data_IF_973933654919
#
_entry.id   IF_973933654919
#
_cell.length_a   1.000
_cell.length_b   1.000
_cell.length_c   1.000
_cell.angle_alpha   90.00
_cell.angle_beta   90.00
_cell.angle_gamma   90.00
#
_symmetry.space_group_name_H-M   'P 1'
#
loop_
_entity.id
_entity.type
_entity.pdbx_description
1 polymer ?
#
# COMPACT_ATOMS: atom_id res chain seq x y z
N UNK A 1 4.67 -5.25 -8.60
CA UNK A 1 5.65 -4.16 -7.97
C UNK A 1 6.69 -3.48 -8.59
N UNK A 2 6.56 -2.15 -7.61
CA UNK A 2 6.99 -1.01 -8.36
C UNK A 2 8.30 -0.67 -8.04
N UNK A 3 8.77 -1.46 -6.73
CA UNK A 3 10.35 -1.37 -6.91
C UNK A 3 10.71 -2.24 -7.59
N UNK A 4 12.12 -1.77 -7.58
CA UNK A 4 13.27 -2.77 -9.29
C UNK A 4 13.45 -3.84 -8.17
N UNK A 5 13.29 -4.85 -8.77
CA UNK A 5 14.30 -6.57 -8.56
C UNK A 5 15.75 -6.09 -8.19
N UNK A 6 16.31 -4.84 -8.10
CA UNK A 6 17.66 -4.84 -8.06
C UNK A 6 17.80 -3.24 -6.96
N UNK A 7 18.97 -2.95 -6.71
CA UNK A 7 18.80 -1.93 -6.02
C UNK A 7 19.22 -0.58 -7.10
N UNK A 8 18.08 0.05 -6.62
CA UNK A 8 18.38 1.86 -7.43
C UNK A 8 18.32 2.60 -6.14
N UNK A 9 19.03 3.96 -6.80
CA UNK A 9 19.19 4.80 -5.59
C UNK A 9 18.92 6.02 -6.52
N UNK A 10 18.05 6.86 -6.12
CA UNK A 10 17.22 8.30 -6.31
C UNK A 10 17.45 9.13 -5.43
N UNK A 11 17.45 10.33 -5.72
CA UNK A 11 17.34 11.89 -5.03
C UNK A 11 16.29 12.25 -4.76
N UNK A 12 15.98 12.79 -3.78
CA UNK A 12 14.46 13.62 -3.87
C UNK A 12 14.71 15.10 -3.04
N UNK A 13 14.08 16.56 -2.96
CA UNK A 13 14.42 17.26 -2.18
C UNK A 13 13.26 16.93 -1.30
N UNK A 14 14.02 17.05 0.10
CA UNK A 14 13.37 17.34 1.31
C UNK A 14 12.81 18.76 1.68
N UNK A 15 11.58 19.50 1.28
CA UNK A 15 11.56 20.62 1.81
C UNK A 15 11.47 21.51 3.39
N UNK A 16 11.10 20.42 3.82
CA UNK A 16 11.43 20.46 5.48
C UNK A 16 10.06 20.11 6.08
N UNK A 17 8.96 19.55 5.44
CA UNK A 17 7.39 19.58 5.75
C UNK A 17 7.01 18.16 5.20
N UNK A 18 7.41 17.74 3.99
CA UNK A 18 7.28 16.21 3.36
C UNK A 18 7.65 15.23 4.00
N UNK A 19 6.62 14.60 4.68
CA UNK A 19 7.08 13.42 5.14
C UNK A 19 7.96 11.90 4.18
N UNK A 20 8.61 11.17 4.47
CA UNK A 20 9.65 10.43 3.94
C UNK A 20 7.80 9.45 2.87
N UNK A 21 6.61 8.99 3.54
CA UNK A 21 5.66 8.58 2.70
C UNK A 21 5.26 9.21 1.33
N UNK A 22 5.14 10.84 1.36
CA UNK A 22 5.02 11.36 0.23
C UNK A 22 6.16 11.83 -0.56
N UNK A 23 7.41 12.02 -0.41
CA UNK A 23 8.59 11.60 -0.78
C UNK A 23 8.40 10.18 -1.85
N UNK A 24 8.52 9.24 -1.05
CA UNK A 24 8.55 7.76 -1.86
C UNK A 24 7.40 7.92 -2.87
N UNK A 25 6.03 7.88 -2.55
CA UNK A 25 5.03 8.10 -3.41
C UNK A 25 5.37 9.54 -4.55
N UNK A 26 5.96 10.45 -4.28
CA UNK A 26 6.19 11.50 -5.39
C UNK A 26 7.08 10.33 -6.01
N UNK A 27 8.29 9.94 -6.15
CA UNK A 27 9.16 9.15 -6.49
C UNK A 27 8.63 7.75 -7.61
N UNK A 28 7.00 7.57 -7.29
CA UNK A 28 6.52 6.95 -8.16
C UNK A 28 5.96 5.53 -7.56
N UNK A 29 6.45 5.48 -6.47
CA UNK A 29 6.33 4.29 -5.18
C UNK A 29 5.08 4.38 -4.32
N UNK A 30 4.07 3.47 -4.61
CA UNK A 30 2.62 3.89 -3.59
C UNK A 30 3.44 3.16 -2.29
N UNK A 31 2.88 3.88 -1.15
CA UNK A 31 3.44 2.75 0.14
C UNK A 31 3.15 1.56 0.25
N UNK A 32 1.65 0.83 -0.39
CA UNK A 32 1.47 -0.45 -0.70
C UNK A 32 2.57 -1.53 -1.04
N UNK A 33 3.69 -0.85 -1.73
CA UNK A 33 4.71 -1.87 -2.28
C UNK A 33 6.18 -1.88 -1.26
N UNK A 34 5.99 -0.56 -0.33
CA UNK A 34 6.82 -0.55 0.80
C UNK A 34 6.57 -1.27 1.64
N UNK A 35 7.29 -2.29 2.24
CA UNK A 35 7.79 -3.01 3.23
C UNK A 35 8.35 -2.60 5.25
N UNK A 36 9.60 -1.42 4.24
CA UNK A 36 9.12 -1.07 5.67
C UNK A 36 10.67 0.61 5.02
N UNK A 37 10.83 1.24 5.66
CA UNK A 37 12.01 2.81 5.97
C UNK A 37 12.66 2.55 6.66
N UNK A 38 14.10 2.27 6.09
CA UNK A 38 14.85 2.48 7.52
C UNK A 38 15.84 3.77 7.58
N UNK A 39 16.62 4.86 8.56
CA UNK A 39 17.65 5.52 7.88
C UNK A 39 18.71 5.14 8.63
N UNK A 40 19.72 5.64 8.03
CA UNK A 40 21.17 4.40 8.89
C UNK A 40 21.06 2.95 9.17
N UNK A 41 19.90 2.23 8.67
CA UNK A 41 19.56 0.64 9.41
C UNK A 41 18.61 0.54 10.91
N UNK A 42 18.35 2.40 10.99
CA UNK A 42 17.16 2.49 12.10
C UNK A 42 15.71 2.85 11.14
N UNK A 43 14.92 1.80 11.99
CA UNK A 43 13.48 1.74 11.04
C UNK A 43 12.86 3.05 11.66
N UNK A 44 12.20 3.53 11.02
CA UNK A 44 11.86 5.30 10.66
C UNK A 44 9.87 4.86 10.26
N UNK A 45 9.03 5.67 10.55
CA UNK A 45 7.78 5.72 10.37
C UNK A 45 7.48 6.46 8.79
N UNK A 46 6.79 6.21 8.03
CA UNK A 46 6.21 7.07 6.55
C UNK A 46 6.11 8.66 6.90
N UNK A 47 5.89 8.96 8.33
CA UNK A 47 5.33 10.11 8.89
C UNK A 47 6.67 11.15 9.38
N UNK A 48 7.99 10.28 9.17
CA UNK A 48 8.88 10.80 9.36
C UNK A 48 9.47 12.08 8.59
N UNK A 49 10.03 13.45 8.78
CA UNK A 49 9.52 14.60 7.87
C UNK A 49 11.88 15.17 7.88
N UNK A 50 12.13 14.42 6.85
CA UNK A 50 13.63 14.34 6.54
C UNK A 50 14.55 15.88 6.87
N UNK A 51 15.17 15.87 7.37
CA UNK A 51 15.77 17.65 7.80
C UNK A 51 16.83 17.86 6.39
N UNK A 52 17.05 16.83 5.45
CA UNK A 52 17.85 16.87 3.96
C UNK A 52 19.43 15.89 4.43
N UNK A 53 19.77 15.53 3.58
CA UNK A 53 21.28 14.83 3.54
C UNK A 53 21.55 13.53 4.37
N UNK A 54 19.75 12.80 4.57
CA UNK A 54 19.94 11.62 4.93
C UNK A 54 19.60 10.46 3.65
N UNK A 55 20.52 9.47 4.26
CA UNK A 55 20.43 8.16 3.23
C UNK A 55 18.87 7.12 3.81
N UNK A 56 17.89 7.09 3.17
CA UNK A 56 16.85 6.02 3.89
C UNK A 56 16.96 4.95 2.43
N UNK A 57 16.76 3.79 3.17
CA UNK A 57 16.11 2.60 2.36
C UNK A 57 14.97 2.04 2.61
N UNK A 58 14.34 1.95 1.55
CA UNK A 58 12.90 1.70 1.51
C UNK A 58 13.13 -0.02 0.64
N UNK A 59 12.44 -0.84 1.96
CA UNK A 59 12.55 -2.44 1.29
C UNK A 59 11.13 -2.58 1.01
N UNK A 60 11.03 -3.50 -0.04
CA UNK A 60 9.85 -3.73 -0.63
C UNK A 60 9.06 -4.74 0.08
N UNK A 61 7.44 -4.65 0.43
CA UNK A 61 6.85 -5.70 1.03
C UNK A 61 6.88 -6.81 0.25
N UNK A 62 7.32 -7.85 1.68
CA UNK A 62 7.58 -9.15 1.35
C UNK A 62 6.20 -9.94 0.80
N UNK A 63 6.51 -10.52 -0.29
CA UNK A 63 4.74 -11.27 -0.83
C UNK A 63 5.23 -12.94 -0.97
N UNK A 64 4.02 -13.45 -0.58
CA UNK A 64 3.06 -13.30 -0.01
C UNK A 64 2.85 -12.76 1.21
N UNK A 65 1.65 -11.44 1.09
CA UNK A 65 1.75 -11.13 2.87
C UNK A 65 0.57 -12.22 3.47
N UNK A 66 1.12 -12.24 4.82
CA UNK A 66 0.26 -12.79 5.60
C UNK A 66 -0.60 -11.63 5.98
N UNK A 67 -2.16 -12.37 5.73
CA UNK A 67 -3.05 -11.98 6.57
C UNK A 67 -4.07 -12.76 7.55
N UNK A 68 -3.77 -12.08 8.47
CA UNK A 68 -4.49 -12.67 9.98
C UNK A 68 -6.43 -12.53 9.63
N UNK A 69 -6.70 -13.78 10.24
CA UNK A 69 -8.13 -14.40 9.62
C UNK A 69 -8.58 -14.54 8.44
N UNK A 70 -7.34 -15.42 7.69
CA UNK A 70 -8.17 -16.24 6.29
C UNK A 70 -8.68 -16.91 6.74
N UNK A 71 -9.51 -17.79 5.90
CA UNK A 71 -9.90 -17.51 4.57
C UNK A 71 -10.58 -16.00 4.52
N UNK A 72 -9.97 -15.03 3.55
CA UNK A 72 -10.50 -13.88 3.48
C UNK A 72 -12.04 -13.58 2.77
N UNK A 73 -13.02 -12.62 3.24
CA UNK A 73 -14.02 -12.33 2.50
C UNK A 73 -13.71 -11.05 1.73
N UNK A 74 -13.75 -10.94 0.37
CA UNK A 74 -14.09 -9.40 -0.09
C UNK A 74 -15.03 -8.54 -0.13
N UNK A 75 -15.30 -7.36 0.15
CA UNK A 75 -16.23 -6.49 -0.15
C UNK A 75 -15.57 -5.72 -1.41
N UNK A 76 -16.36 -5.30 -2.70
CA UNK A 76 -16.17 -4.91 -3.68
C UNK A 76 -16.90 -3.58 -3.64
N UNK A 77 -16.41 -2.53 -4.77
CA UNK A 77 -17.19 -1.36 -4.84
C UNK A 77 -18.06 -1.73 -5.95
N UNK A 78 -18.99 -0.82 -6.32
CA UNK A 78 -20.19 -1.07 -7.06
C UNK A 78 -19.46 -0.99 -8.52
N UNK A 79 -18.64 -0.39 -8.71
CA UNK A 79 -18.53 -0.34 -10.07
C UNK A 79 -17.01 -1.54 -10.51
N UNK A 80 -17.22 -2.81 -9.47
CA UNK A 80 -16.61 -3.96 -9.61
C UNK A 80 -17.00 -5.43 -10.00
N UNK A 81 -18.48 -4.89 -10.87
CA UNK A 81 -19.50 -6.22 -10.84
C UNK A 81 -18.96 -7.57 -11.59
N UNK A 82 -18.18 -6.66 -12.54
CA UNK A 82 -17.08 -7.93 -13.62
C UNK A 82 -16.48 -8.86 -12.73
N UNK A 83 -15.90 -7.89 -12.07
CA UNK A 83 -14.39 -8.49 -11.18
C UNK A 83 -15.18 -9.53 -9.84
N UNK A 84 -16.35 -9.13 -9.26
CA UNK A 84 -17.17 -9.69 -8.64
C UNK A 84 -17.90 -11.45 -8.67
N UNK A 85 -17.82 -11.07 -9.94
CA UNK A 85 -18.56 -12.42 -10.71
C UNK A 85 -17.41 -13.41 -11.35
N UNK A 86 -16.27 -13.16 -11.59
CA UNK A 86 -15.09 -13.87 -11.75
C UNK A 86 -14.37 -14.11 -10.47
N UNK A 87 -14.77 -13.70 -8.82
CA UNK A 87 -14.15 -14.11 -8.20
C UNK A 87 -15.05 -15.27 -7.51
N UNK A 88 -16.45 -14.98 -7.56
CA UNK A 88 -17.14 -16.35 -7.46
C UNK A 88 -17.23 -17.32 -7.76
N UNK A 89 -16.94 -17.27 -9.28
CA UNK A 89 -17.14 -18.25 -10.20
C UNK A 89 -15.64 -18.88 -9.84
N UNK A 90 -14.70 -18.35 -9.50
CA UNK A 90 -13.80 -18.78 -8.44
C UNK A 90 -13.64 -19.42 -7.51
N UNK A 91 -14.59 -19.34 -6.93
CA UNK A 91 -14.95 -19.59 -5.18
C UNK A 91 -14.35 -18.89 -4.61
N UNK A 92 -14.05 -17.86 -4.80
CA UNK A 92 -13.51 -16.62 -3.98
C UNK A 92 -14.69 -16.16 -2.73
N UNK A 93 -15.04 -15.77 -2.08
CA UNK A 93 -16.08 -15.35 -1.10
C UNK A 93 -16.24 -13.68 -1.39
N UNK A 94 -17.22 -13.33 -1.89
CA UNK A 94 -16.97 -11.84 -2.39
C UNK A 94 -18.61 -11.24 -2.40
N UNK A 95 -18.60 -10.49 -1.18
CA UNK A 95 -20.13 -9.31 -1.32
C UNK A 95 -19.75 -8.37 -2.22
N UNK A 96 -20.89 -8.05 -2.85
CA UNK A 96 -20.81 -6.95 -3.79
C UNK A 96 -22.36 -6.67 -3.78
N UNK A 97 -22.57 -5.38 -3.90
CA UNK A 97 -23.93 -4.71 -4.23
C UNK A 97 -23.78 -3.10 -4.99
N UNK A 98 -24.54 -3.46 -5.95
CA UNK A 98 -24.91 -2.63 -7.03
C UNK A 98 -24.97 -1.37 -6.64
N UNK A 99 -25.96 -1.06 -5.82
CA UNK A 99 -26.38 -0.40 -5.08
C UNK A 99 -25.14 0.68 -3.46
N UNK A 100 -25.15 1.64 -4.25
CA UNK A 100 -23.96 2.12 -2.88
C UNK A 100 -25.08 2.28 -1.52
N UNK A 101 -25.13 1.93 -0.40
CA UNK A 101 -25.52 1.21 1.13
C UNK A 101 -25.06 2.57 1.77
N UNK A 102 -23.61 2.96 1.10
CA UNK A 102 -22.80 3.79 2.07
C UNK A 102 -22.47 3.20 3.14
N UNK A 103 -21.42 4.27 3.55
CA UNK A 103 -20.36 3.60 4.72
C UNK A 103 -21.11 2.92 5.89
N UNK A 104 -21.87 3.30 6.49
CA UNK A 104 -22.65 2.90 7.92
C UNK A 104 -23.12 1.20 7.27
N UNK A 105 -23.86 1.01 6.42
CA UNK A 105 -24.25 -0.11 5.98
C UNK A 105 -23.04 -1.12 6.50
N UNK A 106 -21.35 -0.63 5.89
CA UNK A 106 -20.33 -1.50 5.81
C UNK A 106 -20.02 -1.61 7.30
N UNK A 107 -19.89 -1.20 8.32
CA UNK A 107 -19.15 -1.10 9.30
C UNK A 107 -19.72 -2.00 10.45
N UNK A 108 -21.30 -2.68 10.30
CA UNK A 108 -21.31 -3.94 11.05
C UNK A 108 -21.27 -5.20 10.62
#
# INVERSE_FOLDING_TARGET
>A
TFLPQGRLTLTARADGVSTLGHLVESLGVPLTEVGGLTRDGTPVPVSFIPAGGERVAVAPVERPQRVPGAPLRFLLDVHLGTLARRLRLLGVDTAYQQEDPGDAALAT
#
